data_IF_434440511310
#
_entry.id   IF_434440511310
#
_cell.length_a   1.000
_cell.length_b   1.000
_cell.length_c   1.000
_cell.angle_alpha   90.00
_cell.angle_beta   90.00
_cell.angle_gamma   90.00
#
_symmetry.space_group_name_H-M   'P 1'
#
loop_
_entity.id
_entity.type
_entity.pdbx_description
1 polymer ?
#
# COMPACT_ATOMS: atom_id res chain seq x y z
N UNK A 1 -10.29 -1.75 61.65
CA UNK A 1 -11.90 -1.90 62.37
C UNK A 1 -12.71 -1.73 60.90
N UNK A 2 -13.46 -1.64 60.27
CA UNK A 2 -14.47 -1.38 59.99
C UNK A 2 -14.90 -2.65 58.43
N UNK A 3 -15.68 -3.67 58.55
CA UNK A 3 -16.00 -4.21 57.48
C UNK A 3 -16.92 -3.63 56.36
N UNK A 4 -17.41 -3.69 55.32
CA UNK A 4 -18.60 -2.88 54.46
C UNK A 4 -19.06 -4.46 53.46
N UNK A 5 -20.07 -5.32 53.86
CA UNK A 5 -20.74 -6.29 53.46
C UNK A 5 -21.67 -5.98 52.27
N UNK A 6 -21.56 -7.49 51.78
CA UNK A 6 -22.25 -7.50 49.97
C UNK A 6 -23.76 -7.31 50.10
N UNK A 7 -24.19 -7.06 49.27
CA UNK A 7 -25.76 -7.12 49.47
C UNK A 7 -26.05 -7.87 48.11
N UNK A 8 -26.55 -9.36 47.81
CA UNK A 8 -27.14 -9.96 47.18
C UNK A 8 -28.42 -9.47 46.54
N UNK A 9 -28.80 -9.21 45.10
CA UNK A 9 -30.22 -9.09 45.00
C UNK A 9 -30.75 -10.62 43.61
N UNK A 10 -31.23 -11.30 43.92
CA UNK A 10 -31.97 -12.30 43.17
C UNK A 10 -33.13 -11.29 42.85
N UNK A 11 -33.60 -11.74 42.11
CA UNK A 11 -35.39 -11.56 40.79
C UNK A 11 -35.44 -12.83 39.95
N UNK A 12 -36.07 -13.28 40.50
CA UNK A 12 -36.74 -14.85 39.79
C UNK A 12 -37.47 -14.38 38.44
N UNK A 13 -37.56 -15.02 37.14
CA UNK A 13 -38.36 -15.85 36.31
C UNK A 13 -39.65 -14.80 35.73
N UNK A 14 -39.46 -14.55 34.41
CA UNK A 14 -40.76 -14.85 33.93
C UNK A 14 -40.65 -15.77 32.14
N UNK A 15 -40.85 -16.90 32.56
CA UNK A 15 -41.22 -17.30 30.77
C UNK A 15 -42.00 -16.90 30.01
N UNK A 16 -41.07 -16.41 28.98
CA UNK A 16 -42.22 -15.84 28.10
C UNK A 16 -41.86 -16.85 26.60
N UNK A 17 -43.12 -17.15 26.10
CA UNK A 17 -43.35 -17.99 25.21
C UNK A 17 -42.47 -17.79 23.73
N UNK A 18 -41.74 -18.28 22.65
CA UNK A 18 -42.01 -18.23 21.51
C UNK A 18 -42.64 -17.70 20.34
N UNK A 19 -42.70 -16.54 19.85
CA UNK A 19 -43.80 -16.69 18.32
C UNK A 19 -42.73 -17.26 17.74
N UNK A 20 -43.20 -18.51 17.32
CA UNK A 20 -42.84 -19.00 15.36
C UNK A 20 -44.16 -17.94 14.78
N UNK A 21 -43.38 -17.00 13.79
CA UNK A 21 -43.63 -16.40 12.78
C UNK A 21 -43.00 -16.96 11.49
N UNK A 22 -44.09 -17.34 10.53
CA UNK A 22 -44.20 -17.92 9.07
C UNK A 22 -42.80 -17.17 8.44
N UNK A 23 -41.89 -17.27 7.82
CA UNK A 23 -41.35 -16.37 6.90
C UNK A 23 -42.10 -16.44 5.54
N UNK A 24 -43.09 -15.53 5.12
CA UNK A 24 -43.35 -15.83 3.69
C UNK A 24 -42.59 -14.95 2.71
N UNK A 25 -42.15 -15.72 2.36
CA UNK A 25 -41.05 -14.83 1.16
C UNK A 25 -41.72 -14.54 0.21
N UNK A 26 -41.85 -13.89 -0.11
CA UNK A 26 -42.65 -13.36 -1.50
C UNK A 26 -42.51 -11.54 -1.81
N UNK A 27 -41.25 -11.80 -2.77
CA UNK A 27 -41.74 -10.80 -3.39
C UNK A 27 -40.81 -10.92 -5.09
N UNK A 28 -41.66 -11.75 -5.52
CA UNK A 28 -41.45 -11.71 -7.22
C UNK A 28 -42.20 -10.80 -7.56
N UNK A 29 -41.21 -9.56 -8.22
CA UNK A 29 -41.67 -8.22 -9.36
C UNK A 29 -41.55 -8.50 -10.30
N UNK A 30 -42.38 -8.82 -11.17
CA UNK A 30 -42.19 -9.04 -13.01
C UNK A 30 -41.00 -7.99 -12.90
N UNK A 31 -39.61 -8.87 -13.41
CA UNK A 31 -38.72 -8.73 -14.18
C UNK A 31 -38.95 -7.91 -15.64
N UNK A 32 -38.54 -6.40 -15.42
CA UNK A 32 -38.88 -5.79 -16.84
C UNK A 32 -38.12 -6.18 -17.55
N UNK A 33 -37.80 -6.10 -19.01
CA UNK A 33 -37.08 -6.91 -19.50
C UNK A 33 -35.37 -6.27 -19.83
N UNK A 34 -34.67 -6.67 -19.22
CA UNK A 34 -33.31 -6.37 -19.39
C UNK A 34 -33.37 -5.51 -20.79
N UNK A 35 -32.62 -4.73 -20.89
CA UNK A 35 -32.07 -3.71 -22.23
C UNK A 35 -30.96 -4.92 -23.28
N UNK A 36 -31.44 -4.95 -24.50
CA UNK A 36 -30.72 -5.94 -25.69
C UNK A 36 -29.31 -5.56 -25.00
N UNK A 37 -28.82 -7.00 -25.14
CA UNK A 37 -27.26 -7.34 -24.33
C UNK A 37 -26.84 -7.42 -23.30
N UNK A 38 -27.97 -7.14 -21.98
CA UNK A 38 -27.13 -7.45 -20.94
C UNK A 38 -28.20 -8.50 -20.46
N UNK A 39 -27.40 -9.60 -20.23
CA UNK A 39 -27.66 -10.67 -19.22
C UNK A 39 -27.78 -10.80 -17.64
N UNK A 40 -28.59 -11.36 -17.42
CA UNK A 40 -28.53 -12.06 -15.24
C UNK A 40 -27.20 -12.47 -15.19
N UNK A 41 -26.14 -11.72 -14.48
CA UNK A 41 -24.96 -12.29 -13.87
C UNK A 41 -25.05 -14.23 -13.60
N UNK A 42 -26.15 -14.55 -13.11
CA UNK A 42 -26.83 -16.19 -12.67
C UNK A 42 -26.51 -16.53 -14.27
N UNK A 43 -26.79 -16.35 -15.07
CA UNK A 43 -27.11 -16.49 -16.42
C UNK A 43 -25.38 -16.85 -17.52
N UNK A 44 -24.42 -16.17 -16.86
CA UNK A 44 -23.43 -15.98 -17.55
C UNK A 44 -22.82 -17.33 -16.82
N UNK A 45 -21.90 -17.93 -18.02
CA UNK A 45 -21.39 -19.53 -17.71
C UNK A 45 -20.28 -19.10 -16.83
N UNK A 46 -19.85 -19.81 -15.68
CA UNK A 46 -18.83 -19.84 -14.93
C UNK A 46 -17.94 -20.72 -15.39
N UNK A 47 -17.59 -20.48 -16.20
CA UNK A 47 -16.09 -20.66 -16.62
C UNK A 47 -14.74 -20.44 -15.59
N UNK A 48 -14.46 -21.67 -15.13
CA UNK A 48 -13.06 -22.00 -14.22
C UNK A 48 -12.13 -20.48 -14.83
N UNK A 49 -12.14 -19.72 -14.57
CA UNK A 49 -10.88 -18.36 -14.56
C UNK A 49 -9.58 -18.41 -13.58
N UNK A 50 -8.73 -18.44 -13.81
CA UNK A 50 -7.55 -18.29 -13.16
C UNK A 50 -7.93 -17.38 -12.16
N UNK A 51 -7.78 -17.04 -10.85
CA UNK A 51 -7.80 -16.18 -10.03
C UNK A 51 -6.79 -15.39 -9.85
N UNK A 52 -6.69 -14.36 -9.66
CA UNK A 52 -5.43 -13.48 -9.54
C UNK A 52 -4.46 -14.20 -8.51
N UNK A 53 -4.71 -14.42 -7.66
CA UNK A 53 -4.34 -15.00 -6.49
C UNK A 53 -3.39 -16.32 -7.02
N UNK A 54 -4.43 -17.44 -7.62
CA UNK A 54 -3.56 -18.71 -8.07
C UNK A 54 -2.45 -18.36 -9.03
N UNK A 55 -2.69 -17.57 -10.08
CA UNK A 55 -1.99 -16.89 -10.82
C UNK A 55 -0.42 -16.59 -10.47
N UNK A 56 -0.88 -15.84 -9.33
CA UNK A 56 0.50 -15.02 -8.44
C UNK A 56 1.58 -16.37 -7.38
N UNK A 57 0.55 -17.25 -7.13
CA UNK A 57 1.04 -18.13 -6.00
C UNK A 57 1.78 -19.07 -6.73
N UNK A 58 1.28 -19.56 -8.02
CA UNK A 58 2.09 -20.49 -8.88
C UNK A 58 3.76 -20.44 -8.96
N UNK A 59 3.82 -18.84 -8.85
CA UNK A 59 5.30 -18.55 -8.84
C UNK A 59 5.42 -18.12 -7.08
N UNK A 60 5.04 -18.13 -5.81
CA UNK A 60 5.03 -17.98 -4.52
C UNK A 60 6.05 -19.43 -4.24
N UNK A 61 6.13 -20.78 -5.01
CA UNK A 61 7.30 -21.14 -4.43
C UNK A 61 8.38 -20.57 -4.44
N UNK A 62 9.28 -19.98 -3.28
CA UNK A 62 10.55 -19.78 -2.98
C UNK A 62 11.33 -20.86 -3.06
N UNK A 63 11.85 -21.16 -4.17
CA UNK A 63 12.83 -22.14 -4.27
C UNK A 63 14.01 -21.69 -3.59
N UNK A 64 14.51 -21.76 -2.19
CA UNK A 64 15.81 -20.88 -1.97
C UNK A 64 16.70 -20.50 -3.07
N UNK A 65 16.87 -21.62 -4.10
CA UNK A 65 18.00 -20.93 -5.36
C UNK A 65 17.59 -20.16 -6.01
N UNK A 66 16.33 -19.46 -5.76
CA UNK A 66 16.13 -17.68 -6.25
C UNK A 66 15.99 -16.49 -5.64
N UNK A 67 15.99 -16.68 -4.53
CA UNK A 67 16.58 -15.74 -3.07
C UNK A 67 17.75 -14.67 -3.68
N UNK A 68 17.33 -13.61 -4.09
CA UNK A 68 18.08 -12.35 -4.66
C UNK A 68 18.85 -11.72 -3.55
N UNK A 69 18.16 -11.39 -2.37
CA UNK A 69 18.86 -10.70 -1.35
C UNK A 69 19.34 -11.46 -0.09
N UNK A 70 20.42 -10.98 0.15
CA UNK A 70 20.98 -11.19 1.17
C UNK A 70 21.12 -10.38 2.25
N UNK A 71 21.21 -10.65 3.43
CA UNK A 71 21.10 -9.95 4.95
C UNK A 71 22.22 -8.39 5.01
N UNK A 72 23.26 -8.82 4.13
CA UNK A 72 24.57 -7.97 3.86
C UNK A 72 23.61 -6.69 3.34
N UNK A 73 23.25 -6.96 1.74
CA UNK A 73 23.00 -6.45 0.92
C UNK A 73 21.22 -5.73 0.82
N UNK A 74 20.83 -6.40 1.73
CA UNK A 74 20.07 -5.35 2.71
C UNK A 74 19.91 -4.36 3.59
N UNK A 75 21.76 -4.49 4.14
CA UNK A 75 21.76 -3.66 5.44
C UNK A 75 22.54 -2.41 4.47
N UNK A 76 23.71 -2.65 3.37
CA UNK A 76 23.82 -1.53 2.08
C UNK A 76 23.05 -0.71 1.42
N UNK A 77 21.61 -1.24 1.53
CA UNK A 77 20.35 -0.53 0.71
C UNK A 77 20.10 0.24 1.56
N UNK A 78 19.38 -0.11 3.25
CA UNK A 78 19.12 0.79 4.57
C UNK A 78 20.36 1.59 4.90
N UNK A 79 21.55 1.60 4.23
CA UNK A 79 22.69 2.75 4.76
C UNK A 79 22.31 3.86 3.26
N UNK A 80 22.21 3.04 1.89
CA UNK A 80 22.00 4.14 1.06
C UNK A 80 20.84 5.13 1.26
N UNK A 81 19.76 4.00 2.00
CA UNK A 81 18.69 5.21 2.33
C UNK A 81 18.58 6.09 3.48
N UNK A 82 19.54 6.04 4.08
CA UNK A 82 19.81 6.75 5.59
C UNK A 82 18.78 6.20 6.67
N UNK A 83 18.37 4.74 6.46
CA UNK A 83 17.83 4.16 7.46
C UNK A 83 18.00 3.51 8.71
N UNK A 84 17.69 3.61 9.56
CA UNK A 84 18.64 2.24 10.54
C UNK A 84 17.47 1.35 11.06
N UNK A 85 17.86 0.11 10.72
CA UNK A 85 17.19 -0.91 10.78
C UNK A 85 17.84 -1.67 12.07
N UNK A 86 16.49 -2.48 12.78
CA UNK A 86 17.19 -3.43 13.67
C UNK A 86 17.56 -4.17 13.14
N UNK A 87 18.39 -5.07 13.94
CA UNK A 87 18.80 -6.53 13.83
C UNK A 87 17.55 -7.68 13.73
N UNK A 88 16.52 -7.05 14.99
CA UNK A 88 15.32 -7.96 14.76
C UNK A 88 14.52 -7.94 13.99
N UNK A 89 14.03 -6.58 13.37
CA UNK A 89 13.25 -6.65 12.31
C UNK A 89 13.84 -7.49 11.00
N UNK A 90 15.37 -7.59 11.09
CA UNK A 90 16.03 -7.61 9.65
C UNK A 90 14.89 -9.00 8.90
N UNK A 91 15.30 -10.21 9.31
CA UNK A 91 14.55 -11.20 8.52
C UNK A 91 13.08 -10.94 8.47
N UNK A 92 12.09 -9.92 9.22
CA UNK A 92 11.21 -10.28 8.52
C UNK A 92 10.81 -9.07 7.62
N UNK A 93 11.86 -8.14 7.42
CA UNK A 93 12.04 -6.94 6.06
C UNK A 93 12.38 -7.56 4.95
N UNK A 94 13.71 -8.31 5.19
CA UNK A 94 14.40 -9.21 3.82
C UNK A 94 13.31 -9.87 3.27
N UNK A 95 12.23 -10.79 3.43
CA UNK A 95 11.00 -11.31 2.84
C UNK A 95 10.62 -10.28 2.38
N UNK A 96 9.82 -9.37 3.09
CA UNK A 96 8.85 -8.84 2.34
C UNK A 96 9.25 -8.10 1.40
N UNK A 97 10.20 -7.17 1.20
CA UNK A 97 11.04 -6.57 0.34
C UNK A 97 11.58 -7.67 -0.71
N UNK A 98 11.99 -9.01 -0.46
CA UNK A 98 12.37 -9.92 -1.90
C UNK A 98 10.96 -10.29 -2.33
N UNK A 99 9.97 -10.33 -1.67
CA UNK A 99 8.57 -10.77 -2.32
C UNK A 99 8.48 -9.58 -2.91
N UNK A 100 8.57 -8.06 -2.54
CA UNK A 100 8.24 -7.19 -3.95
C UNK A 100 8.93 -7.28 -5.04
N UNK A 101 10.73 -7.77 -4.95
CA UNK A 101 11.29 -7.91 -6.22
C UNK A 101 10.91 -9.19 -6.97
N UNK A 102 10.46 -10.55 -6.49
CA UNK A 102 10.10 -11.40 -6.68
C UNK A 102 8.72 -11.13 -7.86
N UNK A 103 7.90 -9.82 -7.25
CA UNK A 103 6.42 -9.66 -8.10
C UNK A 103 7.03 -8.49 -9.62
N UNK A 104 8.12 -8.21 -9.28
CA UNK A 104 8.62 -7.06 -10.52
C UNK A 104 9.60 -8.01 -11.18
N UNK A 105 10.08 -9.31 -10.83
CA UNK A 105 10.32 -10.32 -11.81
C UNK A 105 9.07 -10.63 -12.92
N UNK A 106 8.64 -10.51 -12.03
CA UNK A 106 6.94 -11.41 -13.00
C UNK A 106 6.71 -10.31 -14.35
N UNK A 107 6.54 -9.11 -13.60
CA UNK A 107 6.31 -7.97 -14.71
C UNK A 107 7.67 -7.66 -15.57
N UNK A 108 8.78 -8.16 -15.56
CA UNK A 108 9.64 -8.29 -16.75
C UNK A 108 9.48 -9.33 -17.42
N UNK A 109 9.15 -10.50 -16.92
CA UNK A 109 8.80 -11.53 -17.49
C UNK A 109 7.66 -11.37 -19.26
N UNK A 110 6.86 -10.29 -18.35
CA UNK A 110 5.60 -10.00 -19.55
C UNK A 110 6.28 -9.93 -21.18
N UNK A 111 6.01 -9.91 -21.98
CA UNK A 111 6.18 -9.53 -23.63
C UNK A 111 5.82 -7.84 -23.66
N UNK A 112 6.63 -7.27 -23.68
CA UNK A 112 6.19 -5.30 -24.08
C UNK A 112 6.18 -5.69 -25.51
N UNK A 113 4.98 -4.63 -25.40
CA UNK A 113 4.25 -4.12 -26.79
C UNK A 113 5.11 -3.61 -27.74
N UNK A 114 5.10 -3.79 -29.05
CA UNK A 114 6.16 -3.26 -30.10
C UNK A 114 6.11 -1.72 -30.05
N UNK A 115 4.82 -1.07 -29.52
CA UNK A 115 4.56 0.66 -29.32
C UNK A 115 4.94 0.97 -28.17
N UNK A 116 5.81 0.48 -27.55
CA UNK A 116 5.89 1.46 -25.81
C UNK A 116 6.56 2.45 -26.86
N UNK A 117 6.57 3.42 -27.25
CA UNK A 117 7.31 4.67 -27.69
C UNK A 117 7.57 5.47 -26.36
N UNK A 118 8.54 5.22 -25.78
CA UNK A 118 9.07 6.00 -24.71
C UNK A 118 7.99 6.69 -23.91
N UNK A 119 7.70 5.96 -22.85
CA UNK A 119 6.96 6.01 -21.65
C UNK A 119 6.90 7.80 -21.04
N UNK A 120 8.34 8.01 -20.95
CA UNK A 120 9.46 8.99 -20.59
C UNK A 120 9.23 10.09 -21.67
N UNK A 121 8.82 10.06 -22.93
CA UNK A 121 8.71 10.68 -24.12
C UNK A 121 7.28 11.10 -24.14
N UNK A 122 6.28 10.51 -23.74
CA UNK A 122 4.82 10.86 -23.44
C UNK A 122 4.14 11.90 -22.62
N UNK A 123 5.41 12.47 -21.57
CA UNK A 123 4.71 13.18 -20.83
C UNK A 123 4.85 14.66 -21.40
N UNK A 124 4.11 15.41 -22.31
CA UNK A 124 3.91 16.78 -22.48
C UNK A 124 5.17 16.93 -23.51
N UNK A 125 6.18 16.45 -23.78
CA UNK A 125 7.63 17.36 -24.10
C UNK A 125 7.55 16.53 -25.68
N UNK A 126 7.26 15.49 -25.62
CA UNK A 126 7.22 14.65 -27.07
C UNK A 126 6.19 15.63 -28.55
N UNK A 127 5.27 15.80 -27.92
CA UNK A 127 4.20 17.43 -28.92
C UNK A 127 4.53 18.64 -29.23
N UNK A 128 5.77 18.17 -29.24
CA UNK A 128 6.88 19.82 -30.00
C UNK A 128 6.19 21.08 -28.49
N UNK A 129 6.24 20.90 -27.57
CA UNK A 129 6.21 21.79 -26.03
C UNK A 129 7.53 21.34 -25.85
N UNK A 130 8.13 23.16 -26.30
CA UNK A 130 9.67 23.50 -25.72
C UNK A 130 9.60 23.06 -23.87
N UNK A 131 10.46 22.93 -23.49
CA UNK A 131 10.68 22.99 -21.69
C UNK A 131 10.31 23.83 -21.32
N UNK A 132 9.66 24.71 -20.36
CA UNK A 132 9.54 25.83 -19.81
C UNK A 132 10.43 26.44 -19.65
N UNK A 133 11.32 27.50 -20.70
CA UNK A 133 12.44 28.55 -20.02
C UNK A 133 12.22 29.51 -18.86
N UNK A 134 12.90 29.33 -17.87
CA UNK A 134 12.95 30.36 -16.44
C UNK A 134 13.59 31.92 -17.32
N UNK A 135 12.77 32.68 -16.49
CA UNK A 135 13.42 34.13 -17.09
C UNK A 135 14.77 34.40 -16.00
N UNK A 136 15.87 35.40 -16.55
CA UNK A 136 16.59 35.51 -16.21
C UNK A 136 16.52 36.68 -15.86
N UNK A 137 15.59 36.49 -14.25
CA UNK A 137 15.63 37.68 -13.42
C UNK A 137 16.30 37.76 -11.92
N UNK A 138 16.99 38.39 -11.48
CA UNK A 138 17.85 38.58 -9.92
C UNK A 138 16.76 38.44 -9.23
N UNK A 139 16.33 37.33 -8.18
CA UNK A 139 15.37 37.68 -7.14
C UNK A 139 16.52 37.63 -5.85
N UNK A 140 16.97 38.95 -5.50
CA UNK A 140 17.59 38.64 -4.56
C UNK A 140 17.16 38.78 -3.22
N UNK A 141 17.62 37.92 -2.27
CA UNK A 141 17.40 37.15 -0.82
C UNK A 141 17.59 38.44 0.56
N UNK A 142 16.40 38.34 1.32
CA UNK A 142 16.78 38.74 2.89
C UNK A 142 15.96 37.71 3.61
N UNK A 143 15.76 36.44 3.10
CA UNK A 143 14.69 35.74 3.63
C UNK A 143 14.93 34.40 4.75
N UNK A 144 16.52 34.62 5.27
CA UNK A 144 16.90 33.70 6.29
C UNK A 144 16.35 33.22 7.48
N UNK A 145 15.33 34.00 7.99
CA UNK A 145 14.25 33.61 9.12
C UNK A 145 13.24 32.68 8.45
N UNK A 146 12.56 33.36 7.24
CA UNK A 146 11.42 32.13 6.27
C UNK A 146 12.15 30.71 6.23
N UNK A 147 13.05 31.17 5.69
CA UNK A 147 14.05 30.03 5.05
C UNK A 147 14.33 29.02 6.27
N UNK A 148 14.78 29.55 7.54
CA UNK A 148 14.77 28.71 9.13
C UNK A 148 13.86 28.58 9.77
N UNK A 149 12.35 28.92 9.24
CA UNK A 149 11.12 29.11 10.23
C UNK A 149 10.91 27.69 10.16
N UNK A 150 11.48 26.88 9.66
CA UNK A 150 11.02 25.26 9.81
C UNK A 150 11.70 24.35 10.28
N UNK A 151 13.05 24.98 10.50
CA UNK A 151 14.49 24.55 11.09
C UNK A 151 14.09 24.02 12.24
N UNK A 152 14.48 22.75 13.19
CA UNK A 152 14.49 22.29 13.81
C UNK A 152 15.52 22.85 15.09
N UNK A 153 16.74 22.95 14.50
CA UNK A 153 17.80 23.78 15.39
C UNK A 153 18.38 24.46 14.55
N UNK A 154 18.77 25.93 14.73
CA UNK A 154 19.27 26.88 13.96
C UNK A 154 20.43 27.73 15.08
N UNK A 155 21.60 28.13 14.24
CA UNK A 155 22.77 28.54 14.86
C UNK A 155 23.02 29.98 14.00
N UNK A 156 21.96 31.08 14.45
CA UNK A 156 22.40 32.21 13.66
C UNK A 156 21.60 32.27 12.69
N UNK A 157 22.58 32.55 11.20
CA UNK A 157 21.81 32.47 9.81
C UNK A 157 22.04 30.55 9.53
N UNK A 158 22.30 29.84 10.24
CA UNK A 158 22.68 28.41 9.61
C UNK A 158 21.90 27.77 10.20
N UNK A 159 21.47 26.38 9.62
CA UNK A 159 21.17 25.10 9.88
C UNK A 159 22.09 24.59 10.97
N UNK A 160 21.86 24.11 12.02
CA UNK A 160 23.35 23.01 13.08
C UNK A 160 22.77 21.64 12.44
N UNK A 161 24.07 20.95 12.53
CA UNK A 161 23.77 19.68 11.99
C UNK A 161 25.00 19.05 13.26
N UNK A 162 24.56 18.17 13.40
CA UNK A 162 25.74 17.16 14.01
C UNK A 162 26.78 17.30 13.43
N UNK A 163 28.18 17.50 13.85
CA UNK A 163 29.80 17.02 13.05
C UNK A 163 29.48 15.19 12.85
N UNK A 164 29.62 14.63 12.45
CA UNK A 164 30.09 13.28 11.75
C UNK A 164 31.74 13.07 11.95
N UNK A 165 32.11 12.71 13.31
CA UNK A 165 33.68 12.44 12.66
C UNK A 165 33.26 10.54 12.11
N UNK A 166 34.26 10.36 11.62
CA UNK A 166 34.11 8.65 11.40
C UNK A 166 35.43 8.60 11.82
N UNK A 167 34.86 7.28 12.18
CA UNK A 167 36.21 6.44 12.72
C UNK A 167 36.75 5.75 11.81
#
# INVERSE_FOLDING_TARGET
MRACVATVRQLNGVVRRAPRTSTARCLSSPTAPLPEGIVEITSVPRTPSWSLKELHQEGAQLDAADAVLTEEKLRELAELCHLHVADEKLPGLLKDVESIIQCTKTIQAMTLNENIDDVYAKSDFDAGVVAPLRDDVVTEGDCAEKVLGNAAEKSGYYFKVPKVLQD
#
